data_IF_208440844234
#
_entry.id   IF_208440844234
#
_cell.length_a   1.000
_cell.length_b   1.000
_cell.length_c   1.000
_cell.angle_alpha   90.00
_cell.angle_beta   90.00
_cell.angle_gamma   90.00
#
_symmetry.space_group_name_H-M   'P 1'
#
loop_
_entity.id
_entity.type
_entity.pdbx_description
1 polymer ?
#
# COMPACT_ATOMS: atom_id res chain seq x y z
N UNK A 1 13.09 -21.19 -9.56
CA UNK A 1 11.64 -21.33 -9.67
C UNK A 1 11.03 -19.80 -9.14
N UNK A 2 10.47 -18.94 -9.14
CA UNK A 2 10.05 -17.47 -8.48
C UNK A 2 9.00 -18.35 -7.75
N UNK A 3 9.20 -18.40 -6.75
CA UNK A 3 7.85 -18.37 -5.61
C UNK A 3 7.15 -17.56 -6.39
N UNK A 4 5.72 -17.58 -6.51
CA UNK A 4 4.59 -16.68 -6.62
C UNK A 4 4.66 -16.11 -5.59
N UNK A 5 4.57 -14.46 -5.14
CA UNK A 5 4.62 -13.61 -4.12
C UNK A 5 3.34 -13.82 -3.68
N UNK A 6 2.63 -14.74 -2.46
CA UNK A 6 1.69 -14.23 -2.13
C UNK A 6 0.68 -13.14 -2.36
N UNK A 7 -0.14 -13.02 -3.72
CA UNK A 7 -1.08 -12.36 -3.83
C UNK A 7 -2.11 -11.95 -3.07
N UNK A 8 -2.56 -10.73 -2.37
CA UNK A 8 -3.66 -10.88 -1.41
C UNK A 8 -4.74 -9.84 -1.98
N UNK A 9 -6.12 -10.48 -1.69
CA UNK A 9 -6.76 -10.34 -2.65
C UNK A 9 -8.86 -10.43 -1.45
N UNK A 10 -8.98 -8.85 -1.77
CA UNK A 10 -9.91 -8.61 -1.18
C UNK A 10 -11.48 -9.66 -1.44
N UNK A 11 -11.46 -10.60 -0.46
CA UNK A 11 -12.99 -11.72 -0.93
C UNK A 11 -14.21 -10.93 -1.34
N UNK A 12 -14.52 -9.70 -0.68
CA UNK A 12 -15.73 -8.87 -0.61
C UNK A 12 -15.82 -8.07 -1.71
N UNK A 13 -14.43 -8.02 -2.29
CA UNK A 13 -14.65 -6.56 -3.12
C UNK A 13 -15.37 -7.17 -4.45
N UNK A 14 -16.64 -6.36 -4.72
CA UNK A 14 -16.95 -6.19 -5.61
C UNK A 14 -16.40 -5.57 -7.64
N UNK A 15 -16.72 -6.68 -8.61
CA UNK A 15 -15.98 -6.75 -10.17
C UNK A 15 -17.19 -6.08 -10.64
N UNK A 16 -17.07 -5.34 -11.63
CA UNK A 16 -17.53 -4.87 -13.04
C UNK A 16 -18.04 -5.57 -14.04
N UNK A 17 -17.05 -7.55 -13.96
CA UNK A 17 -17.58 -8.17 -14.32
C UNK A 17 -17.47 -9.39 -13.87
N UNK A 18 -18.77 -10.19 -14.00
CA UNK A 18 -18.78 -11.52 -13.23
C UNK A 18 -17.25 -12.68 -13.05
N UNK A 19 -17.09 -12.31 -14.26
CA UNK A 19 -16.04 -13.50 -14.80
C UNK A 19 -14.34 -12.97 -14.11
N UNK A 20 -14.32 -11.43 -13.94
CA UNK A 20 -13.06 -11.41 -13.54
C UNK A 20 -12.80 -10.58 -12.34
N UNK A 21 -11.26 -10.78 -11.58
CA UNK A 21 -11.25 -10.19 -10.20
C UNK A 21 -11.02 -8.59 -10.29
N UNK A 22 -12.17 -8.77 -8.99
CA UNK A 22 -12.34 -6.84 -9.15
C UNK A 22 -10.73 -6.05 -9.15
N UNK A 23 -9.76 -6.31 -9.13
CA UNK A 23 -8.83 -5.69 -9.25
C UNK A 23 -8.27 -5.69 -10.58
N UNK A 24 -9.14 -6.81 -11.37
CA UNK A 24 -9.00 -6.78 -12.71
C UNK A 24 -10.26 -5.86 -13.33
N UNK A 25 -11.02 -5.98 -13.46
CA UNK A 25 -12.47 -4.99 -12.99
C UNK A 25 -12.79 -4.58 -12.45
N UNK A 26 -12.15 -3.46 -11.96
CA UNK A 26 -12.58 -2.05 -11.32
C UNK A 26 -13.92 -1.49 -11.75
N UNK A 27 -14.84 -1.46 -10.80
CA UNK A 27 -16.16 -0.55 -11.12
C UNK A 27 -15.56 1.11 -11.01
N UNK A 28 -16.19 1.38 -12.08
CA UNK A 28 -15.70 3.15 -12.50
C UNK A 28 -15.76 4.63 -11.29
N UNK A 29 -16.34 4.08 -10.11
CA UNK A 29 -16.14 4.51 -8.84
C UNK A 29 -15.64 4.29 -7.62
N UNK A 30 -15.26 3.17 -8.12
CA UNK A 30 -14.43 2.49 -6.67
C UNK A 30 -12.97 3.51 -7.00
N UNK A 31 -12.09 3.09 -5.70
CA UNK A 31 -10.74 3.91 -5.58
C UNK A 31 -9.66 2.49 -6.01
N UNK A 32 -8.24 3.82 -6.30
CA UNK A 32 -7.44 3.01 -7.09
C UNK A 32 -7.43 1.63 -5.95
N UNK A 33 -6.57 0.56 -6.34
CA UNK A 33 -5.93 -0.62 -5.58
C UNK A 33 -7.64 -1.29 -4.94
N UNK A 34 -8.54 -1.08 -5.30
CA UNK A 34 -10.06 -2.13 -5.14
C UNK A 34 -10.04 -2.89 -5.80
N UNK A 35 -9.98 -4.43 -4.90
CA UNK A 35 -9.82 -5.97 -4.77
C UNK A 35 -8.70 -6.22 -4.31
N UNK A 36 -7.73 -5.46 -3.83
CA UNK A 36 -6.83 -5.74 -2.63
C UNK A 36 -7.02 -5.67 -1.42
N UNK A 37 -6.72 -6.30 -0.48
CA UNK A 37 -7.13 -6.46 1.00
C UNK A 37 -6.45 -5.13 1.99
N UNK A 38 -7.40 -5.10 2.70
CA UNK A 38 -6.74 -3.96 3.70
C UNK A 38 -5.80 -4.76 4.46
N UNK A 39 -4.80 -4.62 5.27
CA UNK A 39 -3.96 -5.06 6.41
C UNK A 39 -4.69 -4.97 7.33
N UNK A 40 -5.31 -6.26 8.14
CA UNK A 40 -5.88 -6.44 9.48
C UNK A 40 -5.41 -5.93 11.01
N UNK A 41 -4.61 -4.80 10.53
CA UNK A 41 -4.22 -4.03 11.43
C UNK A 41 -5.08 -2.59 11.71
N UNK A 42 -4.78 -1.82 13.27
CA UNK A 42 -5.49 -0.94 13.42
C UNK A 42 -4.84 -0.02 12.40
N UNK A 43 -5.60 1.22 12.15
CA UNK A 43 -5.24 2.68 11.43
C UNK A 43 -4.31 3.23 12.63
N UNK A 44 -2.59 3.41 11.84
CA UNK A 44 -2.29 4.58 12.67
C UNK A 44 -2.18 5.82 12.69
N UNK A 45 -2.88 6.88 13.40
CA UNK A 45 -2.87 8.31 13.29
C UNK A 45 -3.84 8.03 12.27
N UNK A 46 -4.78 7.51 11.78
CA UNK A 46 -6.05 7.61 10.37
C UNK A 46 -5.16 6.99 9.33
N UNK A 47 -4.14 6.67 9.62
CA UNK A 47 -3.51 5.89 8.39
C UNK A 47 -3.88 4.20 8.16
N UNK A 48 -4.15 3.96 6.92
CA UNK A 48 -4.10 2.30 6.62
C UNK A 48 -3.14 2.12 5.68
N UNK A 49 -3.06 0.61 5.42
CA UNK A 49 -2.43 -0.03 4.91
C UNK A 49 -2.58 -1.34 4.13
N UNK A 50 -2.85 -1.32 2.78
CA UNK A 50 -3.31 -2.51 2.19
C UNK A 50 -2.35 -3.29 1.51
N UNK A 51 -2.76 -4.71 1.40
CA UNK A 51 -1.19 -5.33 0.57
C UNK A 51 -1.69 -6.40 -0.22
N UNK A 52 -0.95 -5.89 -1.52
CA UNK A 52 -0.87 -6.61 -2.74
C UNK A 52 0.12 -7.66 -2.57
N UNK A 53 0.88 -7.49 -2.02
CA UNK A 53 1.86 -9.15 -1.91
C UNK A 53 2.16 -8.73 -0.15
N UNK A 54 1.49 -10.11 0.62
CA UNK A 54 1.67 -10.13 1.75
C UNK A 54 3.13 -9.56 2.26
N UNK A 55 2.94 -8.92 3.29
CA UNK A 55 4.44 -8.36 4.15
C UNK A 55 4.78 -9.45 4.71
N UNK A 56 3.83 -10.07 5.76
CA UNK A 56 4.20 -11.44 6.84
C UNK A 56 5.02 -12.61 5.71
N UNK A 57 5.85 -12.98 5.92
CA UNK A 57 6.75 -14.04 5.15
C UNK A 57 7.59 -13.91 4.10
N UNK A 58 7.66 -12.50 3.39
CA UNK A 58 8.11 -11.91 2.38
C UNK A 58 9.12 -10.66 2.34
N UNK A 59 10.04 -10.75 2.16
CA UNK A 59 11.04 -9.75 2.19
C UNK A 59 10.65 -8.15 1.35
N UNK A 60 10.13 -8.78 0.12
CA UNK A 60 9.55 -7.81 -0.93
C UNK A 60 8.25 -7.81 -1.79
N UNK A 61 8.01 -6.85 -2.01
CA UNK A 61 6.90 -6.84 -2.46
C UNK A 61 5.98 -5.29 -3.42
N UNK A 62 4.75 -5.35 -3.58
CA UNK A 62 3.74 -4.36 -3.32
C UNK A 62 2.83 -4.00 -2.52
N UNK A 63 2.31 -2.71 -2.05
CA UNK A 63 1.55 -2.45 -0.98
C UNK A 63 0.97 -0.78 -1.66
N UNK A 64 -0.26 -0.92 -0.60
CA UNK A 64 -0.42 0.70 -0.45
C UNK A 64 -0.65 1.39 0.47
N UNK A 65 -1.03 2.68 0.35
CA UNK A 65 -1.84 3.28 1.65
C UNK A 65 -2.47 4.20 1.56
N UNK A 66 -3.42 3.99 2.64
CA UNK A 66 -4.65 5.22 2.48
C UNK A 66 -4.19 6.04 3.49
N UNK A 67 -4.56 7.24 3.28
CA UNK A 67 -4.30 8.73 4.19
C UNK A 67 -5.78 9.10 4.91
N UNK A 68 -5.88 10.08 5.46
CA UNK A 68 -6.81 9.77 6.21
C UNK A 68 -8.09 10.73 5.85
N UNK A 69 -8.18 11.23 4.54
CA UNK A 69 -9.04 11.62 3.67
C UNK A 69 -9.45 10.92 2.88
N UNK A 70 -8.82 9.52 3.05
CA UNK A 70 -8.99 8.27 1.99
C UNK A 70 -8.47 8.44 0.40
N UNK A 71 -7.77 9.21 0.25
CA UNK A 71 -6.62 8.74 -1.21
C UNK A 71 -6.00 8.24 -1.20
N UNK A 72 -4.98 7.93 -2.14
CA UNK A 72 -4.06 6.07 -1.90
C UNK A 72 -2.69 6.28 -2.41
N UNK A 73 -1.91 5.98 -1.92
CA UNK A 73 -0.29 6.03 -3.16
C UNK A 73 -0.25 4.37 -3.35
N UNK A 74 0.46 3.76 -4.30
CA UNK A 74 1.10 2.86 -4.54
C UNK A 74 2.20 2.49 -3.32
N UNK A 75 2.89 1.58 -3.04
CA UNK A 75 4.30 1.29 -2.73
C UNK A 75 5.28 0.14 -3.09
N UNK A 76 5.99 0.32 -3.17
CA UNK A 76 7.34 -0.97 -3.65
C UNK A 76 7.61 -1.20 -2.10
N UNK A 77 7.94 -2.08 -1.83
CA UNK A 77 8.93 -1.95 -0.02
C UNK A 77 9.12 -3.21 -0.75
N UNK A 78 10.76 -3.48 0.33
CA UNK A 78 11.56 -4.26 0.60
C UNK A 78 12.04 -4.28 1.99
N UNK A 79 12.61 -5.33 2.96
CA UNK A 79 13.28 -5.52 3.57
C UNK A 79 14.48 -5.05 3.62
N UNK A 80 15.25 -4.14 4.72
CA UNK A 80 16.81 -3.94 4.62
C UNK A 80 16.83 -2.80 4.27
N UNK A 81 18.55 -2.19 4.02
CA UNK A 81 19.18 -0.99 3.81
C UNK A 81 18.65 0.17 2.75
N UNK A 82 17.61 0.95 2.46
CA UNK A 82 17.36 1.89 1.63
C UNK A 82 16.83 3.05 2.34
N UNK A 83 16.09 3.92 1.04
CA UNK A 83 15.82 5.06 1.36
C UNK A 83 14.51 5.67 0.50
N UNK A 84 13.76 6.44 1.49
CA UNK A 84 12.41 6.36 0.51
C UNK A 84 12.33 7.31 -0.92
N UNK A 85 12.13 6.63 -1.88
CA UNK A 85 12.38 7.08 -3.50
C UNK A 85 10.43 7.42 -3.95
N UNK A 86 10.67 8.15 -4.84
CA UNK A 86 9.57 8.47 -6.09
C UNK A 86 9.73 7.93 -7.27
N UNK A 87 8.84 6.61 -7.22
CA UNK A 87 8.85 5.94 -8.44
C UNK A 87 7.87 6.48 -9.42
N UNK A 88 6.21 7.21 -8.85
CA UNK A 88 5.46 7.61 -9.75
C UNK A 88 5.16 8.43 -9.19
N UNK A 89 5.06 9.94 -9.71
CA UNK A 89 4.78 11.29 -9.35
C UNK A 89 3.00 11.06 -8.93
N UNK A 90 2.07 12.21 -8.56
CA UNK A 90 0.99 12.26 -8.65
C UNK A 90 0.14 12.18 -9.94
N UNK A 91 -0.73 11.45 -9.63
CA UNK A 91 -2.10 11.19 -10.61
C UNK A 91 -3.59 11.85 -9.66
N UNK A 92 -4.41 11.43 -11.20
CA UNK A 92 -5.62 12.29 -10.52
C UNK A 92 -6.17 11.17 -9.45
N UNK A 93 -5.77 10.17 -9.54
CA UNK A 93 -6.65 8.94 -8.67
C UNK A 93 -5.83 8.65 -7.70
N UNK A 94 -4.17 9.19 -7.32
CA UNK A 94 -3.22 8.55 -6.86
C UNK A 94 -2.20 9.82 -6.34
N UNK A 95 -1.92 9.92 -4.70
CA UNK A 95 -0.82 10.64 -5.02
C UNK A 95 0.38 10.16 -5.12
N UNK A 96 0.44 9.34 -5.64
CA UNK A 96 1.87 8.44 -6.67
C UNK A 96 1.94 7.63 -6.02
N UNK A 97 3.68 7.09 -6.44
CA UNK A 97 3.62 5.46 -5.73
C UNK A 97 5.47 5.36 -5.38
N UNK A 98 5.83 5.15 -4.29
CA UNK A 98 6.91 5.09 -3.56
C UNK A 98 7.22 4.07 -3.34
N UNK A 99 8.70 3.57 -3.47
CA UNK A 99 9.62 2.85 -2.83
C UNK A 99 9.94 3.04 -1.24
N UNK A 100 9.43 2.03 -0.41
CA UNK A 100 10.02 2.31 1.01
C UNK A 100 10.90 0.67 1.44
N UNK A 101 11.72 1.17 2.84
CA UNK A 101 12.44 0.10 3.30
C UNK A 101 11.92 -0.19 4.56
N UNK A 102 11.29 -1.54 4.75
CA UNK A 102 11.52 -1.87 6.19
C UNK A 102 12.84 -2.41 6.84
N UNK A 103 13.34 -1.67 8.09
CA UNK A 103 14.57 -2.09 8.64
C UNK A 103 14.72 -3.49 9.23
N UNK A 104 13.66 -4.06 9.50
CA UNK A 104 13.49 -5.15 9.68
C UNK A 104 12.78 -6.47 9.35
N UNK A 105 12.98 -7.81 9.17
CA UNK A 105 11.98 -8.72 8.53
C UNK A 105 10.90 -8.41 9.19
N UNK A 106 9.47 -8.92 8.30
CA UNK A 106 8.25 -8.97 8.88
C UNK A 106 7.89 -10.18 9.15
N UNK A 107 8.36 -11.06 10.01
CA UNK A 107 8.32 -12.34 10.56
C UNK A 107 7.37 -12.41 11.66
N UNK A 108 6.84 -11.50 12.43
CA UNK A 108 5.59 -11.39 13.08
C UNK A 108 5.05 -10.26 13.05
N UNK A 109 3.25 -9.89 13.58
CA UNK A 109 2.88 -8.30 13.65
C UNK A 109 3.45 -7.79 14.27
N UNK A 110 4.23 -7.87 15.14
CA UNK A 110 4.49 -7.22 15.74
C UNK A 110 5.88 -6.61 15.27
N UNK A 111 6.70 -7.26 14.45
CA UNK A 111 7.72 -6.56 13.70
C UNK A 111 6.79 -6.14 12.63
N UNK A 112 5.75 -6.27 11.83
CA UNK A 112 5.00 -5.14 10.72
C UNK A 112 4.70 -3.88 11.09
N UNK A 113 4.30 -4.21 12.75
CA UNK A 113 3.67 -2.84 13.17
C UNK A 113 5.13 -1.68 13.34
N UNK A 114 5.87 -2.27 14.09
CA UNK A 114 7.13 -1.40 13.87
C UNK A 114 7.92 -1.20 12.50
N UNK A 115 7.72 -2.36 11.70
CA UNK A 115 7.95 -1.21 10.42
C UNK A 115 6.85 -0.36 9.60
N UNK A 116 5.79 -0.55 9.82
CA UNK A 116 4.71 0.41 9.59
C UNK A 116 4.88 1.63 10.20
N UNK A 117 4.99 1.77 11.32
CA UNK A 117 5.48 3.17 12.03
C UNK A 117 6.69 3.78 11.97
N UNK A 118 7.65 3.10 11.49
CA UNK A 118 8.78 3.16 10.93
C UNK A 118 9.18 4.18 9.41
N UNK A 119 8.17 3.70 8.73
CA UNK A 119 8.19 3.99 7.12
C UNK A 119 7.15 5.31 7.34
N UNK A 120 6.03 5.39 8.36
CA UNK A 120 4.82 6.46 8.14
C UNK A 120 5.31 7.70 7.71
N UNK A 121 6.48 8.22 8.76
CA UNK A 121 6.75 9.81 8.60
C UNK A 121 6.92 9.94 7.13
N UNK A 122 7.71 9.51 6.70
CA UNK A 122 8.45 9.27 5.25
C UNK A 122 6.65 9.51 4.38
N UNK A 123 6.16 9.18 4.48
CA UNK A 123 4.59 9.15 3.46
C UNK A 123 3.58 10.03 4.26
N UNK A 124 3.57 10.38 5.65
CA UNK A 124 3.42 11.58 5.95
C UNK A 124 3.44 12.89 5.35
N UNK A 125 4.94 12.87 5.51
CA UNK A 125 5.41 14.29 5.26
C UNK A 125 5.68 14.69 3.52
N UNK A 126 5.23 13.42 2.96
CA UNK A 126 5.03 13.36 1.88
C UNK A 126 3.65 13.83 1.01
N UNK A 127 2.76 12.93 1.51
CA UNK A 127 1.17 13.37 1.79
C UNK A 127 1.21 15.48 1.55
N UNK A 128 1.81 15.24 3.06
CA UNK A 128 1.36 16.86 3.46
C UNK A 128 2.24 17.57 2.69
N UNK A 129 3.33 17.68 1.50
CA UNK A 129 4.01 18.43 0.31
C UNK A 129 3.47 18.56 -0.58
N UNK A 130 2.24 17.51 -1.04
CA UNK A 130 1.53 17.04 -2.14
C UNK A 130 0.27 18.01 -2.02
N UNK A 131 -0.13 17.77 -1.03
CA UNK A 131 -1.62 18.53 -0.49
C UNK A 131 -1.45 20.14 -0.46
N UNK A 132 -0.23 20.48 -0.15
CA UNK A 132 0.48 21.99 0.15
C UNK A 132 0.91 22.58 -1.42
N UNK A 133 0.93 21.52 -2.20
CA UNK A 133 1.26 22.20 -3.80
C UNK A 133 0.05 22.37 -4.63
N UNK A 134 -1.15 21.69 -4.07
CA UNK A 134 -2.26 21.88 -4.61
C UNK A 134 -3.60 23.05 -4.78
N UNK A 135 -2.96 23.94 -3.33
CA UNK A 135 -3.38 24.82 -2.42
C UNK A 135 -2.58 25.92 -3.04
#
# INVERSE_FOLDING_TARGET
>A
MSKSRDLILDPSASSAVDELPAFLARPDDAPVYHGFALLDLPAIDGWRFGEITAFLGNEAGDAFVIAPDGSRAGLAWEVGPGTFEVISEPEPMRWGVYAIWFPEPNDSIEALQRNLLAVLPSLVATYQRIRSAEG
#
